data_IF_082675174706
#
_entry.id   IF_082675174706
#
_cell.length_a   1.000
_cell.length_b   1.000
_cell.length_c   1.000
_cell.angle_alpha   90.00
_cell.angle_beta   90.00
_cell.angle_gamma   90.00
#
_symmetry.space_group_name_H-M   'P 1'
#
loop_
_entity.id
_entity.type
_entity.pdbx_description
1 polymer ?
#
# COMPACT_ATOMS: atom_id res chain seq x y z
N UNK A 1 -71.13 3.11 13.51
CA UNK A 1 -69.86 2.30 13.67
C UNK A 1 -69.53 2.67 12.86
N UNK A 2 -68.39 3.63 13.28
CA UNK A 2 -67.21 4.28 12.60
C UNK A 2 -66.03 3.66 13.22
N UNK A 3 -65.31 2.40 12.48
CA UNK A 3 -63.95 1.83 12.66
C UNK A 3 -62.69 2.83 12.41
N UNK A 4 -62.27 3.00 13.30
CA UNK A 4 -60.87 3.99 13.03
C UNK A 4 -59.79 2.47 12.92
N UNK A 5 -59.33 3.03 11.82
CA UNK A 5 -58.00 1.77 11.35
C UNK A 5 -56.66 2.92 11.93
N UNK A 6 -55.63 2.22 13.05
CA UNK A 6 -54.23 2.74 13.57
C UNK A 6 -53.84 1.94 12.12
N UNK A 7 -53.29 3.06 11.94
CA UNK A 7 -51.73 2.76 11.18
C UNK A 7 -50.75 2.48 11.91
N UNK A 8 -50.11 1.32 12.13
CA UNK A 8 -49.12 1.13 13.05
C UNK A 8 -47.87 1.54 12.27
N UNK A 9 -47.07 2.55 11.96
CA UNK A 9 -45.70 2.62 11.79
C UNK A 9 -44.44 1.99 12.15
N UNK A 10 -44.26 0.96 11.30
CA UNK A 10 -43.17 0.18 11.65
C UNK A 10 -41.57 1.48 11.70
N UNK A 11 -41.10 1.62 12.35
CA UNK A 11 -40.00 2.49 12.45
C UNK A 11 -38.64 1.27 12.38
N UNK A 12 -38.45 1.02 10.66
CA UNK A 12 -37.05 0.17 11.31
C UNK A 12 -35.93 0.72 11.28
N UNK A 13 -35.69 0.62 13.10
CA UNK A 13 -34.49 0.85 13.29
C UNK A 13 -33.37 0.31 12.80
N UNK A 14 -32.92 1.55 12.08
CA UNK A 14 -31.30 1.14 11.77
C UNK A 14 -30.32 0.58 12.60
N UNK A 15 -30.47 -0.67 12.80
CA UNK A 15 -29.32 -1.70 14.21
C UNK A 15 -28.21 -0.54 13.61
N UNK A 16 -27.98 0.21 14.35
CA UNK A 16 -26.09 0.58 14.55
C UNK A 16 -25.24 -0.81 14.66
N UNK A 17 -24.27 -0.77 13.56
CA UNK A 17 -23.79 -2.00 13.31
C UNK A 17 -23.14 -2.41 14.95
N UNK A 18 -22.89 -3.31 15.50
CA UNK A 18 -22.17 -3.64 17.09
C UNK A 18 -20.99 -3.69 16.93
N UNK A 19 -19.85 -3.16 17.78
CA UNK A 19 -18.61 -3.48 18.05
C UNK A 19 -17.83 -4.73 17.62
N UNK A 20 -17.07 -4.72 16.50
CA UNK A 20 -16.30 -5.89 16.44
C UNK A 20 -15.11 -6.12 17.04
N UNK A 21 -15.42 -7.06 18.20
CA UNK A 21 -14.12 -7.31 19.42
C UNK A 21 -12.42 -7.96 18.89
N UNK A 22 -12.75 -8.69 18.33
CA UNK A 22 -11.80 -8.99 17.12
C UNK A 22 -10.88 -7.96 16.99
N UNK A 23 -11.42 -6.73 16.24
CA UNK A 23 -10.97 -5.86 15.91
C UNK A 23 -10.08 -4.85 17.05
N UNK A 24 -10.87 -5.24 18.48
CA UNK A 24 -10.66 -4.03 18.91
C UNK A 24 -9.36 -3.18 19.16
N UNK A 25 -8.20 -4.04 19.20
CA UNK A 25 -6.61 -3.49 18.97
C UNK A 25 -6.69 -4.21 17.71
N UNK A 26 -7.02 -3.37 16.80
CA UNK A 26 -6.53 -3.69 15.14
C UNK A 26 -5.30 -2.61 14.97
N UNK A 27 -4.19 -3.91 14.89
CA UNK A 27 -2.91 -3.50 14.07
C UNK A 27 -2.28 -3.27 12.85
N UNK A 28 -2.04 -2.44 12.33
CA UNK A 28 -1.70 -2.58 10.97
C UNK A 28 -0.68 -2.57 10.43
N UNK A 29 0.63 -3.35 9.85
CA UNK A 29 2.11 -3.11 9.52
C UNK A 29 2.23 -3.10 7.85
N UNK A 30 3.03 -2.46 7.11
CA UNK A 30 3.65 -2.49 5.58
C UNK A 30 4.04 -1.56 5.66
N UNK A 31 4.01 -1.06 4.37
CA UNK A 31 4.92 -0.04 3.62
C UNK A 31 3.79 1.23 3.33
N UNK A 32 4.18 2.26 2.40
CA UNK A 32 3.19 3.18 1.34
C UNK A 32 2.06 3.00 1.38
N UNK A 33 1.47 1.78 0.96
CA UNK A 33 -0.04 1.73 0.89
C UNK A 33 -0.63 1.57 2.14
N UNK A 34 -0.25 0.97 3.30
CA UNK A 34 -0.68 0.61 4.35
C UNK A 34 -0.97 2.06 5.10
N UNK A 35 0.88 3.17 4.74
CA UNK A 35 0.53 4.15 5.65
C UNK A 35 -0.43 5.05 4.68
N UNK A 36 -1.13 5.04 3.90
CA UNK A 36 -2.17 6.07 3.27
C UNK A 36 -0.66 7.30 2.28
N UNK A 37 0.23 6.71 1.92
CA UNK A 37 0.66 7.53 0.97
C UNK A 37 0.57 7.59 -0.02
N UNK A 38 0.52 8.34 -1.31
CA UNK A 38 -0.49 8.79 -2.54
C UNK A 38 0.27 9.87 -2.70
N UNK A 39 0.44 10.21 -4.44
CA UNK A 39 1.23 11.09 -5.17
C UNK A 39 2.50 11.36 -4.71
N UNK A 40 3.39 10.75 -4.18
CA UNK A 40 4.55 10.79 -3.99
C UNK A 40 4.79 11.48 -2.50
N UNK A 41 3.93 11.45 -1.64
CA UNK A 41 3.96 12.26 -0.36
C UNK A 41 3.19 11.89 0.43
N UNK A 42 2.16 12.21 1.43
CA UNK A 42 1.77 11.56 2.98
C UNK A 42 0.96 12.78 3.65
N UNK A 43 0.18 13.14 3.51
CA UNK A 43 -0.97 14.11 4.43
C UNK A 43 -2.04 13.40 5.79
N UNK A 44 -2.47 14.10 6.57
CA UNK A 44 -3.34 13.41 7.31
C UNK A 44 -4.24 13.55 6.66
N UNK A 45 -4.58 13.72 5.27
CA UNK A 45 -6.35 13.27 4.97
C UNK A 45 -6.32 12.12 4.43
N UNK A 46 -4.75 11.75 3.21
CA UNK A 46 -4.72 10.43 2.70
C UNK A 46 -4.25 9.58 3.72
N UNK A 47 -3.98 9.80 4.71
CA UNK A 47 -3.84 8.75 6.04
C UNK A 47 -5.24 8.29 6.61
N UNK A 48 -5.89 9.23 6.63
CA UNK A 48 -7.24 9.01 7.01
C UNK A 48 -8.01 8.26 6.18
N UNK A 49 -7.65 8.06 4.71
CA UNK A 49 -8.34 7.30 3.76
C UNK A 49 -7.40 6.19 3.47
N UNK A 50 -6.04 6.06 4.68
CA UNK A 50 -5.81 4.46 4.17
C UNK A 50 -6.89 3.30 4.42
N UNK A 51 -6.06 2.22 3.92
CA UNK A 51 -7.97 1.31 4.22
C UNK A 51 -7.70 0.83 5.72
N UNK A 52 -6.69 0.77 6.68
CA UNK A 52 -6.87 0.50 7.87
C UNK A 52 -7.41 0.93 8.53
N UNK A 53 -7.32 2.54 8.34
CA UNK A 53 -8.17 3.50 9.08
C UNK A 53 -9.62 3.09 8.74
N UNK A 54 -9.97 2.87 7.62
CA UNK A 54 -11.11 2.77 6.81
C UNK A 54 -12.31 1.04 7.38
N UNK A 55 -10.66 0.53 7.73
CA UNK A 55 -11.59 -1.21 8.10
C UNK A 55 -11.96 -0.86 9.44
N UNK A 56 -11.08 -0.33 10.22
CA UNK A 56 -11.33 -0.20 11.61
C UNK A 56 -12.21 0.77 11.91
N UNK A 57 -12.75 1.93 11.24
CA UNK A 57 -13.94 2.27 11.76
C UNK A 57 -15.20 1.65 11.62
N UNK A 58 -15.38 0.43 10.01
CA UNK A 58 -16.23 -0.48 9.72
C UNK A 58 -16.48 -1.73 11.48
N UNK A 59 -15.35 -1.51 12.19
CA UNK A 59 -15.17 -2.65 13.07
C UNK A 59 -15.45 -1.63 14.39
N UNK A 60 -16.09 -0.62 14.05
CA UNK A 60 -16.35 0.62 15.38
C UNK A 60 -15.04 0.61 16.69
N UNK A 61 -13.93 0.31 16.28
CA UNK A 61 -12.69 0.62 16.39
C UNK A 61 -11.64 1.72 15.89
N UNK A 62 -11.90 2.78 15.58
CA UNK A 62 -11.30 3.73 14.46
C UNK A 62 -9.63 3.84 15.04
N UNK A 63 -8.68 3.32 14.66
CA UNK A 63 -7.73 3.86 14.64
C UNK A 63 -6.98 5.02 14.26
N UNK A 64 -6.18 5.36 15.23
CA UNK A 64 -5.75 6.61 15.36
C UNK A 64 -4.33 6.60 13.89
N UNK A 65 -4.08 7.04 13.40
CA UNK A 65 -2.69 7.08 12.23
C UNK A 65 -2.23 8.69 13.32
N UNK A 66 -0.75 8.30 12.49
CA UNK A 66 0.27 9.12 13.29
C UNK A 66 -0.06 10.92 12.33
N UNK A 67 -0.66 10.97 11.79
CA UNK A 67 -1.64 12.13 10.98
C UNK A 67 -0.46 13.39 10.68
N UNK A 68 0.14 13.45 9.57
CA UNK A 68 1.25 14.22 9.34
C UNK A 68 0.44 15.91 9.26
N UNK A 69 1.40 16.19 9.65
CA UNK A 69 2.00 18.14 9.55
C UNK A 69 1.48 18.58 8.37
N UNK A 70 0.69 19.60 7.70
CA UNK A 70 1.11 20.33 6.76
C UNK A 70 1.90 20.66 6.24
N UNK A 71 2.23 20.79 5.01
CA UNK A 71 1.60 19.69 3.89
C UNK A 71 1.87 19.06 3.85
N UNK A 72 2.18 18.09 4.65
CA UNK A 72 2.79 16.88 4.32
C UNK A 72 4.28 15.96 4.81
N UNK A 73 4.16 14.80 4.93
CA UNK A 73 5.42 14.09 4.43
C UNK A 73 6.21 12.80 3.47
N UNK A 74 7.08 13.32 2.91
CA UNK A 74 7.23 14.86 2.26
C UNK A 74 5.63 15.14 1.48
N UNK A 75 5.26 16.40 1.53
CA UNK A 75 4.51 17.09 1.05
C UNK A 75 4.25 16.21 -0.96
N UNK A 76 2.97 15.58 -1.34
CA UNK A 76 2.56 15.13 -2.10
C UNK A 76 3.29 16.31 -3.55
N UNK A 77 3.55 15.23 -4.55
CA UNK A 77 4.13 15.70 -5.67
C UNK A 77 3.79 17.60 -6.21
N UNK A 78 4.48 18.36 -6.34
CA UNK A 78 3.97 20.18 -6.68
C UNK A 78 3.90 20.21 -5.32
N UNK A 79 3.87 20.54 -4.49
CA UNK A 79 4.04 20.88 -2.64
C UNK A 79 5.31 20.85 -2.76
N UNK A 80 5.36 21.91 -1.80
CA UNK A 80 6.87 22.89 -1.01
C UNK A 80 6.60 22.05 0.59
N UNK A 81 8.12 21.73 1.10
CA UNK A 81 8.35 21.84 2.13
C UNK A 81 8.19 22.99 3.14
N UNK A 82 7.17 22.64 4.12
CA UNK A 82 7.02 23.99 5.23
C UNK A 82 7.29 23.45 6.69
N UNK A 83 7.68 24.30 7.35
CA UNK A 83 7.49 24.17 8.86
C UNK A 83 6.84 23.07 9.46
N UNK A 84 5.96 22.44 9.51
CA UNK A 84 5.12 21.85 9.59
C UNK A 84 5.16 20.13 8.81
N UNK A 85 5.80 20.05 7.67
CA UNK A 85 6.41 19.16 6.85
C UNK A 85 7.10 17.86 7.78
N UNK A 86 6.60 16.60 7.86
CA UNK A 86 7.42 15.98 8.83
C UNK A 86 7.36 16.13 10.16
N UNK A 87 6.01 16.51 10.84
CA UNK A 87 5.68 16.89 12.35
C UNK A 87 4.24 15.92 12.24
N UNK A 88 4.18 15.55 13.49
CA UNK A 88 3.24 15.13 13.87
C UNK A 88 1.94 16.14 13.79
N UNK A 89 0.55 15.94 13.35
CA UNK A 89 -0.37 16.88 13.98
C UNK A 89 -0.77 16.62 15.12
N UNK A 90 -0.65 15.51 15.98
CA UNK A 90 -0.76 15.41 16.97
C UNK A 90 0.46 14.48 17.66
N UNK A 91 1.41 15.07 18.46
CA UNK A 91 2.27 14.10 18.89
C UNK A 91 2.03 13.40 20.02
N UNK A 92 0.69 13.47 20.91
CA UNK A 92 0.28 12.80 21.49
C UNK A 92 -0.64 11.72 21.16
N UNK A 93 -0.69 10.92 20.27
CA UNK A 93 -1.62 10.17 19.35
C UNK A 93 -0.73 8.55 19.80
N UNK A 94 -1.90 8.10 19.76
CA UNK A 94 -1.60 6.62 20.37
C UNK A 94 -1.52 5.66 19.03
N UNK A 95 -1.08 5.76 17.63
CA UNK A 95 -1.55 5.11 16.67
C UNK A 95 -1.28 3.67 16.53
N UNK A 96 -2.30 2.90 15.42
CA UNK A 96 -1.68 1.71 15.39
C UNK A 96 -1.72 1.01 13.95
N UNK A 97 -0.95 2.12 13.47
CA UNK A 97 -0.78 1.80 11.61
C UNK A 97 0.46 2.47 12.15
N UNK A 98 1.80 0.95 12.17
CA UNK A 98 2.92 1.41 11.94
C UNK A 98 4.02 1.00 10.44
N UNK A 99 3.09 0.89 9.79
CA UNK A 99 3.27 1.15 8.25
C UNK A 99 4.28 2.17 7.98
N UNK A 100 5.13 2.07 7.35
CA UNK A 100 6.29 2.82 6.57
C UNK A 100 6.44 2.97 5.01
N UNK A 101 6.19 4.30 4.49
CA UNK A 101 6.54 4.37 2.79
C UNK A 101 8.20 4.25 2.55
N UNK A 102 8.24 3.40 1.75
CA UNK A 102 9.35 2.50 0.77
C UNK A 102 9.91 1.28 1.79
N UNK A 103 9.12 0.99 2.89
CA UNK A 103 9.73 -0.12 3.86
C UNK A 103 9.43 -1.48 2.71
N UNK A 104 10.67 -2.25 2.83
CA UNK A 104 10.58 -4.10 2.78
C UNK A 104 10.53 -4.81 3.53
N UNK A 105 10.18 -5.87 3.03
CA UNK A 105 10.09 -7.20 3.90
C UNK A 105 11.16 -7.18 5.25
N UNK A 106 11.90 -7.01 4.66
CA UNK A 106 13.15 -6.86 6.27
C UNK A 106 13.47 -5.84 7.06
N UNK A 107 12.69 -4.49 6.15
CA UNK A 107 12.51 -3.38 7.44
C UNK A 107 12.16 -3.32 8.80
N UNK A 108 10.65 -4.15 8.27
CA UNK A 108 9.68 -4.25 9.74
C UNK A 108 10.23 -4.87 10.55
N UNK A 109 11.55 -5.54 10.31
CA UNK A 109 11.93 -6.01 11.70
C UNK A 109 13.58 -5.45 12.22
N UNK A 110 13.79 -5.07 11.17
CA UNK A 110 15.81 -4.11 11.70
C UNK A 110 15.40 -2.48 11.44
N UNK A 111 14.80 -1.61 10.98
CA UNK A 111 14.37 -0.59 9.98
C UNK A 111 13.90 -0.11 11.66
N UNK A 112 14.33 1.11 12.02
CA UNK A 112 14.31 2.57 13.47
C UNK A 112 14.71 3.59 12.52
N UNK A 113 14.82 5.13 13.29
CA UNK A 113 14.94 6.18 12.62
C UNK A 113 16.64 6.55 13.02
N UNK A 114 17.32 5.47 14.20
CA UNK A 114 18.87 5.47 14.29
C UNK A 114 19.42 5.20 12.58
N UNK A 115 18.58 3.87 12.19
CA UNK A 115 19.38 3.24 10.99
C UNK A 115 18.99 3.39 9.66
N UNK A 116 18.01 4.36 9.61
CA UNK A 116 16.71 4.90 8.38
C UNK A 116 18.20 5.35 7.58
N UNK A 117 17.85 4.94 6.50
CA UNK A 117 18.30 5.82 5.22
C UNK A 117 18.16 7.70 5.25
N UNK A 118 19.26 8.18 5.11
CA UNK A 118 18.90 9.70 5.86
C UNK A 118 18.04 10.66 4.97
N UNK A 119 16.88 9.99 3.97
CA UNK A 119 16.02 10.39 3.30
C UNK A 119 14.86 10.34 3.65
N UNK A 120 14.67 9.24 4.16
CA UNK A 120 13.34 8.62 4.81
C UNK A 120 13.37 8.64 5.80
N UNK A 121 14.38 8.88 6.97
CA UNK A 121 14.73 9.08 8.11
C UNK A 121 14.31 9.99 8.84
N UNK A 122 13.40 10.65 8.21
CA UNK A 122 12.27 12.12 9.13
C UNK A 122 10.85 11.58 8.72
N UNK A 123 10.75 10.16 7.70
CA UNK A 123 9.26 9.66 7.85
C UNK A 123 9.60 8.60 8.69
N UNK A 124 10.59 7.88 9.00
CA UNK A 124 10.98 6.91 10.10
C UNK A 124 10.66 7.33 11.54
N UNK A 125 11.10 8.07 11.91
CA UNK A 125 10.95 9.04 13.26
C UNK A 125 9.48 9.66 13.05
N UNK A 126 9.08 10.06 12.28
CA UNK A 126 7.93 10.52 12.67
C UNK A 126 6.97 9.24 13.08
N UNK A 127 6.84 8.18 12.00
CA UNK A 127 6.47 6.96 12.27
C UNK A 127 6.67 5.93 13.41
N UNK A 128 7.61 5.97 13.26
CA UNK A 128 7.82 4.51 14.41
C UNK A 128 9.11 4.69 15.40
N UNK A 129 9.71 5.90 15.00
CA UNK A 129 10.98 6.29 16.14
C UNK A 129 11.80 5.45 16.08
N UNK A 130 12.54 5.11 17.40
CA UNK A 130 13.49 4.18 17.65
C UNK A 130 12.95 2.99 17.89
N UNK A 131 11.61 2.28 17.50
CA UNK A 131 11.19 1.14 17.55
C UNK A 131 11.33 0.45 15.83
N UNK A 132 11.42 -0.67 15.69
CA UNK A 132 10.68 -1.39 14.28
C UNK A 132 9.69 -1.44 14.39
N UNK A 133 8.68 -1.68 13.31
CA UNK A 133 7.24 -1.93 12.64
C UNK A 133 6.85 -3.23 13.77
N UNK A 134 8.03 -4.16 14.40
CA UNK A 134 7.38 -5.39 15.16
C UNK A 134 7.24 -4.69 16.20
N UNK A 135 8.68 -4.05 16.95
CA UNK A 135 8.33 -3.62 18.38
C UNK A 135 7.16 -2.86 18.75
N UNK A 136 6.73 -2.05 17.72
CA UNK A 136 5.71 -1.19 18.15
C UNK A 136 4.25 -1.86 18.38
N UNK A 137 4.41 -3.27 17.02
CA UNK A 137 2.73 -4.05 17.29
C UNK A 137 3.58 -4.54 18.43
N UNK A 138 3.98 -5.35 18.91
CA UNK A 138 4.01 -6.08 20.06
C UNK A 138 3.77 -4.86 21.41
N UNK A 139 3.89 -4.01 21.46
CA UNK A 139 3.53 -2.80 22.27
C UNK A 139 2.34 -2.65 22.12
N UNK A 140 1.70 -2.55 20.97
CA UNK A 140 0.07 -1.93 20.85
C UNK A 140 -0.69 -3.51 21.41
N UNK A 141 -0.27 -4.45 21.47
CA UNK A 141 -0.78 -6.06 22.36
C UNK A 141 -2.18 -6.30 21.60
N UNK A 142 -1.88 -6.34 20.03
CA UNK A 142 -3.08 -5.95 18.64
C UNK A 142 -3.71 -7.45 19.33
N UNK A 143 -5.25 -7.22 18.73
CA UNK A 143 -6.10 -8.53 18.68
C UNK A 143 -6.55 -8.87 17.50
N UNK A 144 -5.89 -8.36 16.34
CA UNK A 144 -5.99 -8.39 14.80
C UNK A 144 -4.80 -7.80 14.19
N UNK A 145 -3.91 -8.57 13.48
CA UNK A 145 -3.02 -7.49 12.42
C UNK A 145 -3.64 -7.65 10.73
N UNK A 146 -3.22 -6.93 10.11
CA UNK A 146 -3.02 -6.95 8.89
C UNK A 146 -1.86 -6.75 8.40
N UNK A 147 -0.81 -7.22 7.69
CA UNK A 147 0.45 -7.21 6.81
C UNK A 147 0.32 -6.92 5.10
N UNK A 148 0.25 -5.91 4.69
CA UNK A 148 0.75 -5.92 3.74
C UNK A 148 2.36 -5.16 3.14
N UNK A 149 2.98 -6.36 2.74
CA UNK A 149 4.37 -5.70 2.41
C UNK A 149 4.99 -6.71 1.01
N UNK A 150 5.66 -5.96 0.58
CA UNK A 150 6.90 -6.83 -0.65
C UNK A 150 6.50 -6.33 -1.86
N UNK A 151 5.96 -5.25 -1.95
CA UNK A 151 5.93 -4.55 -3.35
C UNK A 151 7.58 -3.84 -3.36
N UNK A 152 7.70 -3.50 -2.36
CA UNK A 152 9.04 -2.30 -2.75
C UNK A 152 10.41 -3.27 -2.83
N UNK A 153 10.22 -4.21 -2.27
CA UNK A 153 11.07 -5.56 -2.55
C UNK A 153 11.72 -5.66 -4.25
N UNK A 154 10.59 -5.19 -5.23
CA UNK A 154 10.58 -5.44 -6.35
C UNK A 154 10.21 -3.91 -7.20
N UNK A 155 9.61 -3.13 -6.57
CA UNK A 155 9.14 -1.91 -7.57
C UNK A 155 10.19 -1.21 -7.20
N UNK A 156 10.64 -0.95 -6.24
CA UNK A 156 11.81 0.46 -6.12
C UNK A 156 12.79 0.28 -7.27
N UNK A 157 13.04 -0.99 -7.63
CA UNK A 157 14.36 -0.96 -8.71
C UNK A 157 13.41 -0.84 -9.72
N UNK A 158 12.75 -1.47 -10.11
CA UNK A 158 11.93 -1.79 -11.53
C UNK A 158 11.94 0.32 -12.11
N UNK A 159 11.00 0.90 -11.05
CA UNK A 159 11.05 2.13 -11.06
C UNK A 159 12.29 3.04 -11.66
N UNK A 160 13.72 2.29 -11.51
CA UNK A 160 14.90 2.92 -11.69
C UNK A 160 15.03 2.38 -13.25
N UNK A 161 14.13 0.97 -13.29
CA UNK A 161 14.88 0.53 -14.90
C UNK A 161 15.65 -0.23 -14.62
N UNK A 162 15.68 -1.41 -13.70
CA UNK A 162 16.94 -1.83 -13.49
C UNK A 162 16.14 -3.10 -12.21
N UNK A 163 16.89 -4.21 -12.38
CA UNK A 163 16.05 -5.40 -11.78
C UNK A 163 17.46 -5.57 -10.71
N UNK A 164 18.65 -5.13 -10.91
CA UNK A 164 19.39 -4.99 -9.63
C UNK A 164 18.92 -4.81 -8.28
N UNK A 165 19.02 -5.13 -7.27
CA UNK A 165 18.47 -4.70 -5.99
C UNK A 165 17.07 -5.11 -5.37
N UNK A 166 16.47 -5.81 -6.57
CA UNK A 166 15.70 -6.64 -6.03
C UNK A 166 15.65 -7.90 -5.43
N UNK A 167 14.88 -8.08 -4.61
CA UNK A 167 14.99 -9.38 -3.40
C UNK A 167 14.85 -10.97 -3.72
N UNK A 168 15.65 -11.28 -3.49
CA UNK A 168 15.53 -12.95 -4.34
C UNK A 168 14.21 -13.74 -3.63
N UNK A 169 13.59 -14.40 -4.36
CA UNK A 169 12.39 -15.24 -3.65
C UNK A 169 12.42 -16.17 -2.34
N UNK A 170 14.24 -16.58 -2.21
CA UNK A 170 14.57 -17.23 -1.09
C UNK A 170 14.84 -16.41 0.07
N UNK A 171 15.48 -15.31 -0.01
CA UNK A 171 15.69 -13.89 0.62
C UNK A 171 14.16 -13.39 1.18
N UNK A 172 12.96 -13.09 0.60
CA UNK A 172 12.04 -12.46 0.96
C UNK A 172 11.34 -13.73 1.82
N UNK A 173 11.39 -15.04 1.29
CA UNK A 173 10.79 -16.37 2.28
C UNK A 173 11.41 -15.76 3.97
N UNK A 174 12.87 -15.95 3.66
CA UNK A 174 13.22 -16.30 4.89
C UNK A 174 13.12 -15.12 5.96
N UNK A 175 13.37 -13.74 5.12
CA UNK A 175 12.84 -12.20 5.51
C UNK A 175 11.52 -12.41 6.29
N UNK A 176 10.38 -12.66 5.35
CA UNK A 176 9.17 -13.13 6.15
C UNK A 176 8.54 -13.81 7.45
N UNK A 177 9.51 -14.96 7.18
CA UNK A 177 9.57 -16.29 8.03
C UNK A 177 9.44 -15.24 9.40
N UNK A 178 11.41 -14.83 9.28
CA UNK A 178 11.60 -14.07 10.41
C UNK A 178 10.52 -12.84 10.91
N UNK A 179 9.80 -12.16 10.24
CA UNK A 179 8.90 -11.40 10.53
C UNK A 179 8.07 -12.11 11.42
N UNK A 180 7.01 -13.30 11.02
CA UNK A 180 6.14 -13.67 11.36
C UNK A 180 6.49 -14.42 12.79
N UNK A 181 8.12 -15.08 12.46
CA UNK A 181 8.41 -15.46 13.80
C UNK A 181 8.27 -14.56 15.51
N UNK A 182 8.94 -13.01 14.63
CA UNK A 182 8.95 -11.95 15.52
C UNK A 182 7.31 -11.25 15.91
N UNK A 183 6.34 -11.91 15.25
CA UNK A 183 5.28 -11.33 15.64
C UNK A 183 4.54 -12.51 16.57
N UNK A 184 4.98 -13.48 16.45
CA UNK A 184 3.91 -15.13 17.17
C UNK A 184 4.18 -14.79 18.24
N UNK A 185 4.78 -13.78 19.86
CA UNK A 185 4.48 -13.51 21.00
C UNK A 185 2.97 -12.81 20.98
N UNK A 186 2.30 -12.36 19.57
CA UNK A 186 1.48 -11.38 20.17
C UNK A 186 0.38 -12.59 20.05
N UNK A 187 0.20 -13.69 19.49
CA UNK A 187 -0.69 -14.58 19.51
C UNK A 187 -2.28 -13.78 18.88
N UNK A 188 -2.18 -12.87 17.89
CA UNK A 188 -3.39 -12.35 17.30
C UNK A 188 -3.06 -12.93 15.90
N UNK A 189 -4.30 -13.31 15.58
CA UNK A 189 -4.85 -13.99 14.48
C UNK A 189 -5.08 -12.63 13.00
N UNK A 190 -4.67 -12.68 11.81
CA UNK A 190 -4.60 -11.35 10.88
C UNK A 190 -4.56 -11.87 9.10
N UNK A 191 -4.99 -11.38 8.87
CA UNK A 191 -4.37 -11.13 7.20
C UNK A 191 -2.85 -11.09 6.21
N UNK A 192 -2.46 -11.67 5.75
CA UNK A 192 -1.67 -11.50 5.03
C UNK A 192 -1.80 -11.15 3.67
N UNK A 193 -1.36 -10.20 3.15
CA UNK A 193 -2.21 -9.24 1.87
C UNK A 193 -0.79 -9.65 1.12
N UNK A 194 -1.36 -10.47 -0.04
CA UNK A 194 -0.14 -10.13 -1.31
C UNK A 194 0.22 -9.17 -1.68
N UNK A 195 1.45 -9.62 -2.63
CA UNK A 195 1.73 -8.28 -3.38
C UNK A 195 1.24 -8.32 -4.72
N UNK A 196 1.07 -7.05 -5.41
CA UNK A 196 0.02 -6.66 -6.76
C UNK A 196 1.32 -7.41 -7.56
N UNK A 197 1.09 -7.63 -9.21
CA UNK A 197 1.79 -7.64 -9.89
C UNK A 197 2.43 -6.31 -10.20
N UNK A 198 3.70 -6.37 -10.34
CA UNK A 198 4.43 -4.56 -10.16
C UNK A 198 4.85 -4.34 -11.93
N UNK A 199 5.07 -5.29 -12.47
CA UNK A 199 5.07 -5.27 -13.84
C UNK A 199 4.04 -4.35 -14.70
N UNK A 200 2.59 -4.10 -13.99
CA UNK A 200 1.77 -3.74 -14.42
C UNK A 200 1.17 -2.15 -13.63
N UNK A 201 2.30 -1.56 -13.01
CA UNK A 201 1.94 -0.69 -11.79
C UNK A 201 2.02 0.51 -13.11
N UNK A 202 1.08 1.15 -13.11
CA UNK A 202 0.88 2.82 -14.13
C UNK A 202 2.06 4.08 -14.35
N UNK A 203 3.29 3.50 -13.07
CA UNK A 203 4.50 4.36 -12.99
C UNK A 203 5.17 3.93 -14.18
N UNK A 204 5.13 2.74 -14.79
CA UNK A 204 5.70 1.58 -15.97
C UNK A 204 4.87 1.87 -16.82
N UNK A 205 5.39 2.99 -17.91
CA UNK A 205 4.58 3.43 -19.00
C UNK A 205 4.81 2.54 -20.05
N UNK A 206 3.75 2.48 -20.98
CA UNK A 206 3.84 1.87 -22.27
C UNK A 206 4.18 2.83 -22.82
N UNK A 207 5.10 2.91 -23.86
CA UNK A 207 6.37 3.41 -25.28
C UNK A 207 5.13 3.67 -26.24
N UNK A 208 4.23 2.78 -26.54
CA UNK A 208 3.67 3.13 -27.77
C UNK A 208 2.76 4.41 -27.64
N UNK A 209 2.42 4.67 -26.63
CA UNK A 209 1.93 5.84 -26.30
C UNK A 209 3.02 7.36 -26.80
N UNK A 210 3.82 6.99 -25.57
CA UNK A 210 5.05 8.13 -26.25
C UNK A 210 5.80 8.16 -27.23
N UNK A 211 5.50 7.13 -27.87
CA UNK A 211 6.01 7.50 -29.23
C UNK A 211 4.88 8.62 -30.13
N UNK A 212 3.71 8.31 -30.08
CA UNK A 212 2.76 9.59 -30.84
C UNK A 212 2.93 11.11 -29.83
N UNK A 213 3.55 11.01 -28.96
CA UNK A 213 3.37 12.52 -28.48
C UNK A 213 5.03 12.72 -28.48
N UNK A 214 5.96 12.23 -29.05
CA UNK A 214 7.41 12.55 -29.49
C UNK A 214 8.68 12.32 -28.10
N UNK A 215 7.95 11.74 -26.95
CA UNK A 215 8.64 10.92 -25.94
C UNK A 215 9.27 10.23 -25.57
N UNK A 216 9.22 9.23 -26.79
CA UNK A 216 9.69 8.03 -27.02
C UNK A 216 9.92 7.56 -28.61
N UNK A 217 11.08 7.50 -28.63
CA UNK A 217 11.70 6.55 -30.09
C UNK A 217 10.67 5.65 -30.84
N UNK A 218 11.00 5.78 -32.12
CA UNK A 218 9.70 4.68 -32.90
C UNK A 218 10.42 3.61 -32.97
N UNK A 219 11.28 3.62 -32.60
CA UNK A 219 12.49 2.17 -32.56
C UNK A 219 11.41 1.18 -30.96
N UNK A 220 10.79 1.80 -30.44
CA UNK A 220 9.60 1.33 -29.60
C UNK A 220 8.19 0.74 -29.85
N UNK A 221 7.97 1.21 -30.76
CA UNK A 221 6.92 0.52 -31.77
C UNK A 221 6.18 -0.66 -31.77
N UNK A 222 5.21 -1.11 -31.42
CA UNK A 222 4.94 -2.63 -31.79
C UNK A 222 5.51 -3.35 -30.82
N UNK A 223 6.66 -3.06 -29.68
CA UNK A 223 7.67 -4.08 -28.87
C UNK A 223 6.67 -3.66 -27.77
N UNK A 224 6.64 -4.47 -26.48
CA UNK A 224 6.34 -4.81 -24.80
C UNK A 224 7.65 -4.36 -23.86
N UNK A 225 7.70 -3.29 -24.05
CA UNK A 225 8.81 -2.32 -22.66
C UNK A 225 7.80 -1.82 -22.17
N UNK A 226 8.55 -1.22 -20.83
CA UNK A 226 8.22 0.10 -19.67
C UNK A 226 8.90 0.53 -19.69
N UNK A 227 8.64 2.47 -19.73
CA UNK A 227 9.84 3.45 -19.85
C UNK A 227 8.86 3.60 -17.89
N UNK A 228 10.09 3.22 -17.01
CA UNK A 228 9.48 3.93 -15.61
C UNK A 228 9.12 5.84 -16.08
N UNK A 229 8.72 6.04 -15.28
CA UNK A 229 8.06 7.45 -15.17
C UNK A 229 9.20 8.54 -15.10
N UNK A 230 10.28 8.19 -13.90
CA UNK A 230 11.59 8.91 -13.57
C UNK A 230 12.19 8.93 -14.39
N UNK A 231 12.51 8.11 -15.84
CA UNK A 231 12.92 8.32 -16.45
C UNK A 231 12.92 9.43 -17.74
N UNK A 232 10.90 10.10 -17.73
CA UNK A 232 11.08 10.88 -18.68
C UNK A 232 11.79 12.57 -18.04
N UNK A 233 11.88 12.86 -17.05
CA UNK A 233 12.56 13.45 -16.17
C UNK A 233 14.20 13.78 -15.95
N UNK A 234 15.01 12.82 -16.16
CA UNK A 234 15.97 12.47 -16.39
C UNK A 234 16.74 13.35 -17.44
N UNK A 235 17.67 14.25 -17.24
CA UNK A 235 17.95 14.98 -18.48
C UNK A 235 19.58 14.36 -18.89
N UNK A 236 19.95 13.16 -17.91
CA UNK A 236 21.05 12.52 -18.57
C UNK A 236 20.87 11.41 -19.76
N UNK A 237 19.81 11.28 -19.86
CA UNK A 237 18.68 10.87 -20.75
C UNK A 237 18.63 11.37 -22.28
N UNK A 238 18.88 11.02 -23.37
CA UNK A 238 18.85 11.99 -24.55
C UNK A 238 17.63 11.23 -24.86
N UNK A 239 16.61 12.62 -25.13
CA UNK A 239 15.26 12.42 -25.99
C UNK A 239 14.82 12.65 -27.46
N UNK A 240 14.13 11.94 -28.12
CA UNK A 240 13.16 11.18 -27.58
C UNK A 240 13.87 9.87 -26.99
N UNK A 241 13.24 9.00 -25.74
CA UNK A 241 13.99 7.84 -25.23
C UNK A 241 13.62 6.99 -26.27
N UNK A 242 15.00 6.25 -26.35
CA UNK A 242 15.20 4.81 -26.98
C UNK A 242 14.70 4.18 -26.24
N UNK A 243 14.16 2.70 -26.79
CA UNK A 243 13.68 1.52 -26.00
C UNK A 243 14.99 0.24 -25.83
N UNK A 244 16.25 0.74 -26.72
CA UNK A 244 17.58 0.61 -26.41
C UNK A 244 18.24 0.64 -24.83
N UNK A 245 17.51 1.99 -24.75
CA UNK A 245 18.52 2.45 -23.26
C UNK A 245 18.37 1.08 -22.24
N UNK A 246 18.97 1.07 -21.76
CA UNK A 246 19.41 -0.05 -20.29
C UNK A 246 18.60 0.24 -19.41
N UNK A 247 17.72 1.64 -19.38
CA UNK A 247 17.18 1.61 -17.90
C UNK A 247 15.41 1.38 -18.51
N UNK A 248 15.09 0.74 -19.81
CA UNK A 248 13.64 0.34 -20.26
C UNK A 248 13.56 -1.06 -20.12
N UNK A 249 12.64 -1.52 -19.66
CA UNK A 249 12.55 -2.70 -19.01
C UNK A 249 12.11 -3.55 -20.42
N UNK A 250 12.54 -4.89 -20.51
CA UNK A 250 12.15 -5.72 -22.12
C UNK A 250 10.98 -6.30 -21.42
N UNK A 251 10.81 -7.52 -22.14
CA UNK A 251 9.29 -8.38 -21.80
C UNK A 251 9.93 -9.14 -20.74
N UNK A 252 11.41 -9.98 -21.11
CA UNK A 252 12.20 -10.72 -20.52
C UNK A 252 12.13 -10.06 -18.71
N UNK A 253 12.36 -9.16 -18.65
CA UNK A 253 12.59 -8.51 -17.50
C UNK A 253 11.34 -8.67 -16.77
N UNK A 254 10.16 -7.77 -17.59
CA UNK A 254 8.86 -7.64 -16.87
C UNK A 254 8.31 -9.00 -16.25
N UNK A 255 8.82 -10.31 -17.15
CA UNK A 255 8.35 -11.66 -17.21
C UNK A 255 9.27 -12.04 -15.66
N UNK A 256 10.56 -11.32 -15.26
CA UNK A 256 11.25 -11.74 -14.13
C UNK A 256 10.30 -10.81 -12.76
N UNK A 257 10.27 -9.58 -13.25
CA UNK A 257 9.20 -9.60 -12.08
C UNK A 257 8.17 -10.09 -11.41
N UNK A 258 7.26 -10.24 -12.55
CA UNK A 258 6.10 -11.36 -12.78
C UNK A 258 6.24 -12.24 -11.91
N UNK A 259 7.48 -13.36 -12.82
CA UNK A 259 7.19 -14.69 -11.64
C UNK A 259 7.89 -14.09 -10.03
N UNK A 260 9.08 -12.79 -9.81
CA UNK A 260 9.24 -12.95 -8.74
C UNK A 260 8.46 -12.53 -7.50
N UNK A 261 7.16 -12.25 -7.95
CA UNK A 261 5.93 -11.59 -7.32
C UNK A 261 5.55 -12.65 -7.12
N UNK A 262 4.89 -13.48 -8.01
CA UNK A 262 4.59 -15.17 -7.37
C UNK A 262 5.16 -15.72 -6.71
N UNK A 263 6.51 -15.82 -6.73
CA UNK A 263 7.11 -16.62 -6.13
C UNK A 263 6.83 -16.17 -4.09
N UNK A 264 6.90 -14.61 -4.21
CA UNK A 264 6.24 -14.06 -3.12
C UNK A 264 4.95 -14.61 -2.57
N UNK A 265 4.08 -14.34 -3.46
CA UNK A 265 2.35 -14.77 -3.01
C UNK A 265 2.63 -16.17 -2.70
N UNK A 266 3.26 -17.18 -2.96
CA UNK A 266 3.39 -18.49 -2.62
C UNK A 266 4.08 -18.67 -1.24
N UNK A 267 4.72 -18.18 -1.12
CA UNK A 267 5.57 -17.73 0.03
C UNK A 267 4.80 -17.36 1.15
N UNK A 268 3.83 -16.08 0.93
CA UNK A 268 2.88 -15.51 2.04
C UNK A 268 2.04 -16.70 2.37
N UNK A 269 1.45 -16.94 1.39
CA UNK A 269 0.60 -18.16 1.01
C UNK A 269 0.34 -19.35 1.98
N UNK A 270 1.67 -19.91 1.93
CA UNK A 270 1.81 -20.95 2.87
C UNK A 270 2.46 -20.65 3.94
N UNK A 271 3.17 -19.51 4.28
CA UNK A 271 3.22 -19.35 5.33
C UNK A 271 1.98 -18.45 6.62
N UNK A 272 0.69 -18.19 5.57
CA UNK A 272 0.09 -18.12 6.58
C UNK A 272 -1.03 -19.12 7.03
N UNK A 273 -0.76 -20.84 6.15
CA UNK A 273 -1.40 -21.13 6.54
C UNK A 273 -0.56 -22.08 7.78
N UNK A 274 0.88 -21.47 7.39
CA UNK A 274 2.08 -22.17 8.53
C UNK A 274 1.54 -21.66 10.15
N UNK A 275 1.17 -20.32 10.01
CA UNK A 275 1.23 -19.53 11.25
C UNK A 275 0.10 -19.34 11.45
N UNK A 276 -1.23 -19.79 10.50
CA UNK A 276 -2.64 -19.45 11.25
C UNK A 276 -3.04 -18.36 10.81
N UNK A 277 -2.59 -17.55 9.95
CA UNK A 277 -2.83 -16.27 9.32
C UNK A 277 -3.77 -16.83 8.21
N UNK A 278 -4.55 -15.38 7.64
CA UNK A 278 -5.87 -15.76 6.42
C UNK A 278 -4.49 -15.21 4.66
N UNK A 279 -4.43 -15.66 3.95
CA UNK A 279 -4.10 -15.20 2.90
C UNK A 279 -5.14 -14.61 2.12
N UNK A 280 -4.91 -13.12 1.63
CA UNK A 280 -5.37 -12.21 0.79
C UNK A 280 -4.55 -12.36 -0.57
N UNK A 281 -5.41 -12.86 -1.78
CA UNK A 281 -4.73 -12.18 -3.07
C UNK A 281 -5.17 -10.90 -3.20
N UNK A 282 -4.65 -9.78 -3.54
CA UNK A 282 -5.29 -8.65 -3.81
C UNK A 282 -4.77 -8.53 -5.11
N UNK A 283 -4.15 -9.15 -6.32
CA UNK A 283 -3.41 -8.72 -7.32
C UNK A 283 -4.67 -8.74 -8.16
N UNK A 284 -5.63 -9.88 -8.21
CA UNK A 284 -7.04 -9.24 -8.82
C UNK A 284 -7.68 -8.41 -8.74
N UNK A 285 -7.66 -7.69 -7.97
CA UNK A 285 -7.96 -6.03 -7.52
C UNK A 285 -7.42 -4.97 -8.12
N UNK A 286 -6.28 -5.40 -8.22
CA UNK A 286 -4.92 -4.63 -8.75
C UNK A 286 -5.32 -4.53 -10.48
N UNK A 287 -5.22 -6.04 -10.98
CA UNK A 287 -5.67 -5.63 -12.46
C UNK A 287 -6.72 -5.33 -13.40
N UNK A 288 -8.01 -5.29 -12.16
CA UNK A 288 -8.94 -4.85 -12.87
C UNK A 288 -9.04 -3.34 -12.54
N UNK A 289 -8.01 -2.71 -11.79
CA UNK A 289 -8.00 -0.92 -11.73
C UNK A 289 -7.71 -0.46 -13.11
N UNK A 290 -8.57 0.52 -13.20
CA UNK A 290 -8.04 1.74 -14.78
C UNK A 290 -6.87 2.38 -14.41
N UNK A 291 -5.85 2.20 -15.59
CA UNK A 291 -4.66 2.34 -15.74
C UNK A 291 -4.34 3.50 -16.60
N UNK A 292 -5.22 3.73 -17.61
CA UNK A 292 -4.56 5.09 -18.67
C UNK A 292 -3.86 5.75 -18.01
N UNK A 293 -2.41 6.61 -18.47
CA UNK A 293 -2.54 8.02 -18.16
C UNK A 293 -3.67 9.08 -18.84
N UNK A 294 -4.34 9.54 -18.21
CA UNK A 294 -5.24 10.44 -19.13
C UNK A 294 -3.81 11.81 -19.45
N UNK A 295 -3.50 11.64 -20.84
CA UNK A 295 -2.95 13.09 -21.07
C UNK A 295 -3.27 14.12 -21.12
N UNK A 296 -4.22 14.54 -20.54
CA UNK A 296 -4.75 16.29 -20.65
C UNK A 296 -4.68 15.81 -18.68
N UNK A 297 -4.49 15.39 -18.43
CA UNK A 297 -4.69 15.79 -16.63
C UNK A 297 -3.51 15.22 -15.97
N UNK A 298 -2.31 14.38 -16.64
CA UNK A 298 -1.41 13.75 -16.03
C UNK A 298 -1.37 13.01 -14.79
N UNK A 299 -2.76 12.74 -14.67
CA UNK A 299 -3.60 11.18 -13.67
C UNK A 299 -3.41 10.41 -14.21
N UNK A 300 -3.03 9.11 -13.42
CA UNK A 300 -3.17 7.75 -13.50
C UNK A 300 -4.52 6.85 -13.33
N UNK A 301 -5.54 7.75 -13.68
CA UNK A 301 -6.86 7.39 -13.65
C UNK A 301 -7.47 7.83 -12.24
N UNK A 302 -8.23 7.23 -12.21
CA UNK A 302 -9.70 7.06 -10.66
C UNK A 302 -8.55 6.49 -9.49
N UNK A 303 -8.14 5.21 -10.27
CA UNK A 303 -7.78 4.27 -9.01
C UNK A 303 -6.48 4.24 -8.64
N UNK A 304 -5.48 5.11 -9.44
CA UNK A 304 -4.30 5.60 -8.76
C UNK A 304 -3.73 7.33 -8.60
N UNK A 305 -3.02 7.39 -7.62
CA UNK A 305 -2.61 8.75 -7.30
C UNK A 305 -1.52 9.31 -8.52
N UNK A 306 -1.70 10.60 -8.42
CA UNK A 306 -0.54 10.93 -9.33
C UNK A 306 0.63 10.78 -9.74
N UNK A 307 1.40 9.94 -9.14
CA UNK A 307 2.74 9.29 -9.21
C UNK A 307 2.64 8.02 -9.66
N UNK A 308 1.25 7.40 -9.76
CA UNK A 308 0.92 6.11 -10.65
C UNK A 308 1.26 4.86 -9.83
N UNK A 309 2.03 4.85 -8.87
CA UNK A 309 2.71 3.93 -8.11
C UNK A 309 1.25 3.60 -6.97
N UNK A 310 0.75 4.60 -6.29
CA UNK A 310 0.45 4.54 -5.13
C UNK A 310 -1.65 4.60 -5.34
N UNK A 311 -1.93 3.72 -4.80
CA UNK A 311 -3.73 3.70 -5.18
C UNK A 311 -4.01 5.03 -4.86
N UNK A 312 -5.48 5.40 -5.30
CA UNK A 312 -6.07 6.62 -4.58
C UNK A 312 -6.64 6.37 -3.59
N UNK A 313 -7.31 7.27 -2.61
CA UNK A 313 -8.05 7.18 -1.41
C UNK A 313 -9.37 6.35 -1.92
N UNK A 314 -10.29 6.26 -3.31
CA UNK A 314 -11.33 5.76 -3.72
C UNK A 314 -10.57 3.93 -3.93
N UNK A 315 -9.22 3.85 -4.09
CA UNK A 315 -9.17 2.22 -4.37
C UNK A 315 -8.52 2.02 -2.64
N UNK A 316 -8.16 2.88 -1.68
CA UNK A 316 -8.67 2.19 -0.88
C UNK A 316 -9.91 1.96 0.31
N UNK A 317 -10.63 2.67 -0.14
CA UNK A 317 -12.24 2.37 -0.01
C UNK A 317 -12.48 0.97 -0.26
N UNK A 318 -12.26 0.45 -1.52
CA UNK A 318 -12.02 -0.85 -2.14
C UNK A 318 -11.36 -1.48 -1.19
N UNK A 319 -10.50 -1.38 -0.55
CA UNK A 319 -9.18 -2.45 -0.19
C UNK A 319 -10.18 -3.16 1.22
N UNK A 320 -10.23 -1.75 2.12
CA UNK A 320 -11.04 -2.01 3.36
C UNK A 320 -12.51 -3.23 3.45
N UNK A 321 -12.99 -2.78 2.26
CA UNK A 321 -14.18 -3.25 1.91
C UNK A 321 -14.04 -4.57 1.44
N UNK A 322 -13.39 -5.10 0.39
CA UNK A 322 -12.58 -6.71 0.38
C UNK A 322 -12.28 -7.32 1.46
N UNK A 323 -11.48 -6.56 2.17
CA UNK A 323 -11.13 -7.15 3.73
C UNK A 323 -12.05 -7.34 4.73
N UNK A 324 -13.10 -6.23 4.30
CA UNK A 324 -14.20 -6.09 5.54
C UNK A 324 -15.03 -7.82 5.19
N UNK A 325 -15.05 -8.34 4.10
CA UNK A 325 -16.02 -9.54 3.44
C UNK A 325 -14.64 -10.43 3.80
N UNK A 326 -13.53 -10.34 3.53
CA UNK A 326 -12.84 -11.92 4.21
C UNK A 326 -12.76 -11.71 5.51
N UNK A 327 -12.97 -10.88 6.02
CA UNK A 327 -12.55 -11.15 7.91
C UNK A 327 -13.94 -11.36 8.36
N UNK A 328 -15.28 -11.49 7.69
CA UNK A 328 -16.95 -11.71 7.99
C UNK A 328 -16.65 -13.98 7.57
N UNK A 329 -16.13 -13.44 6.32
CA UNK A 329 -16.27 -14.73 5.66
C UNK A 329 -15.34 -15.83 6.49
N UNK A 330 -13.85 -15.27 7.15
CA UNK A 330 -13.28 -16.28 7.87
C UNK A 330 -13.43 -16.31 9.04
N UNK A 331 -13.84 -15.08 9.88
CA UNK A 331 -13.87 -15.00 10.99
C UNK A 331 -15.43 -14.84 12.35
N UNK A 332 -16.60 -14.97 11.15
CA UNK A 332 -18.00 -14.63 11.02
C UNK A 332 -17.82 -13.78 11.75
N UNK A 333 -17.18 -12.39 11.72
CA UNK A 333 -17.93 -11.21 12.27
C UNK A 333 -19.11 -10.52 11.34
N UNK A 334 -19.24 -9.01 11.40
CA UNK A 334 -20.47 -8.58 10.78
C UNK A 334 -20.33 -7.10 10.44
N UNK A 335 -18.80 -7.23 10.07
CA UNK A 335 -18.53 -5.56 9.17
C UNK A 335 -19.14 -5.14 8.12
N UNK A 336 -19.50 -3.78 8.22
CA UNK A 336 -20.42 -3.18 6.84
C UNK A 336 -19.64 -3.43 6.01
N UNK A 337 -20.24 -3.72 5.04
CA UNK A 337 -19.63 -4.10 3.68
C UNK A 337 -19.76 -2.56 2.50
#
# INVERSE_FOLDING_TARGET
MKRFLAVILSFSSLAMAQPTPLLERYVALGDSITAGYQSAGMTAATQNDAYPVLLSRKAGYPLTAYLTGDPGCPPPRGGTPGPQSCVRANPDASPRNFAVPGARVGDLTQTRASNAPETTRPLVNLLIGEQTQVEAALAAQPTFLTIWIGSNDVLLSAIRGTLEGTTSAQDFETRYRTLLEALKPTGAPGVLIGVPRISHVPALLDPNWLVLVGQASSDCWGGIYRIPAPLLANKDVPKPISCRDPRVLTLDELNELDARVEAYNRSIARLAAQYGYVFYDVAPLFDAMVRPPNLLTGSFGPDFSADGAHPSSASHVRFAQELARLINARYGTRLPE
#
